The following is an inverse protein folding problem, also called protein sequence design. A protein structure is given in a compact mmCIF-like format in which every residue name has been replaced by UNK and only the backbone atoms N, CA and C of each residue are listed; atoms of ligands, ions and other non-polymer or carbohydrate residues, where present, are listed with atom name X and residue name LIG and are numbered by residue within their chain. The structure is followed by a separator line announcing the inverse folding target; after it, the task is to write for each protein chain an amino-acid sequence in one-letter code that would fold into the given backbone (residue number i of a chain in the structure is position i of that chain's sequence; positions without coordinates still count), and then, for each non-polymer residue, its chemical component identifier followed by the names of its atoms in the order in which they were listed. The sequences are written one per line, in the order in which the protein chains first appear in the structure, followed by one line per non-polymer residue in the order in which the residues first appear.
data_IF_347864430526
#
_entry.id   IF_347864430526
#
_cell.length_a   1.000
_cell.length_b   1.000
_cell.length_c   1.000
_cell.angle_alpha   90.00
_cell.angle_beta   90.00
_cell.angle_gamma   90.00
#
_symmetry.space_group_name_H-M   'P 1'
#
loop_
_entity.id
_entity.type
_entity.pdbx_description
1 polymer ?
#
# COMPACT_ATOMS: atom_id res chain seq x y z
N UNK A 1 6.41 -2.64 -1.48
CA UNK A 1 6.00 -2.26 -2.31
C UNK A 1 4.73 -2.96 -2.70
N UNK A 2 3.60 -2.32 -2.25
CA UNK A 2 2.17 -2.94 -2.89
C UNK A 2 1.43 -1.91 -3.50
N UNK A 3 0.31 -2.02 -4.05
CA UNK A 3 -0.79 -0.87 -4.86
C UNK A 3 -1.90 -0.80 -3.74
N UNK A 4 -2.76 0.27 -3.79
CA UNK A 4 -3.88 0.16 -3.47
C UNK A 4 -4.90 -0.29 -3.68
N UNK A 5 -5.24 -0.96 -4.79
CA UNK A 5 -6.04 -2.13 -5.34
C UNK A 5 -6.44 -3.48 -4.38
N UNK A 6 -5.09 -3.46 -3.53
CA UNK A 6 -4.82 -4.92 -2.64
C UNK A 6 -5.38 -4.22 -1.08
N UNK A 7 -6.83 -4.72 -0.55
CA UNK A 7 -7.30 -4.09 0.73
C UNK A 7 -6.66 -4.23 2.00
N UNK A 8 -6.99 -3.78 3.12
CA UNK A 8 -5.88 -3.73 4.43
C UNK A 8 -6.99 -4.58 4.59
N UNK A 9 -6.86 -5.85 5.61
CA UNK A 9 -7.45 -6.47 6.50
C UNK A 9 -7.95 -5.81 8.04
N UNK A 10 -6.84 -5.43 8.32
CA UNK A 10 -6.65 -4.59 9.59
C UNK A 10 -8.02 -3.32 9.84
N UNK A 11 -8.11 -2.80 8.49
CA UNK A 11 -9.50 -1.48 7.97
C UNK A 11 -10.39 -1.79 7.41
N UNK A 12 -11.56 -1.68 7.89
CA UNK A 12 -12.71 -2.07 6.81
C UNK A 12 -12.65 -0.93 5.72
N UNK A 13 -12.07 -0.80 4.88
CA UNK A 13 -11.91 -0.21 3.88
C UNK A 13 -13.06 -0.57 2.89
N UNK A 14 -14.27 0.66 3.06
CA UNK A 14 -15.30 0.64 2.29
C UNK A 14 -14.70 1.01 0.23
N UNK A 15 -15.66 0.44 -0.14
CA UNK A 15 -15.30 0.05 -1.39
C UNK A 15 -16.84 -0.30 -1.96
N UNK A 16 -16.96 0.84 -3.02
CA UNK A 16 -17.93 0.66 -4.09
C UNK A 16 -18.24 -1.10 -4.67
N UNK A 17 -19.78 -1.13 -4.86
CA UNK A 17 -19.97 -2.08 -5.41
C UNK A 17 -19.56 -2.55 -7.06
N UNK A 18 -18.95 -1.65 -7.84
CA UNK A 18 -18.31 -1.23 -9.01
C UNK A 18 -16.77 -1.74 -8.91
N UNK A 19 -16.24 -0.82 -8.06
CA UNK A 19 -14.32 -1.42 -7.57
C UNK A 19 -14.82 -2.75 -7.51
N UNK A 20 -15.39 -3.49 -6.64
CA UNK A 20 -15.35 -4.72 -6.25
C UNK A 20 -15.13 -5.63 -7.67
N UNK A 21 -16.24 -5.42 -8.40
CA UNK A 21 -16.01 -5.68 -10.26
C UNK A 21 -14.94 -5.89 -10.59
N UNK A 22 -14.32 -4.54 -10.41
CA UNK A 22 -13.32 -4.39 -11.35
C UNK A 22 -12.44 -4.68 -10.79
N UNK A 23 -12.19 -5.25 -9.39
CA UNK A 23 -10.53 -5.43 -8.89
C UNK A 23 -11.18 -7.39 -9.05
N UNK A 24 -12.17 -7.35 -8.95
CA UNK A 24 -12.19 -9.06 -9.28
C UNK A 24 -11.68 -9.42 -10.63
N UNK A 25 -12.45 -8.69 -12.04
CA UNK A 25 -11.95 -9.02 -13.24
C UNK A 25 -10.36 -8.72 -12.89
N UNK A 26 -9.97 -7.74 -12.63
CA UNK A 26 -8.45 -7.64 -12.85
C UNK A 26 -7.80 -8.87 -12.27
N UNK A 27 -8.18 -9.16 -10.75
CA UNK A 27 -7.81 -10.57 -10.53
C UNK A 27 -7.64 -11.53 -11.28
N UNK A 28 -8.68 -11.95 -12.05
CA UNK A 28 -9.01 -13.17 -12.70
C UNK A 28 -7.88 -13.18 -14.22
N UNK A 29 -7.48 -11.79 -14.66
CA UNK A 29 -6.95 -11.34 -15.81
C UNK A 29 -5.69 -11.14 -15.79
N UNK A 30 -5.25 -10.47 -14.93
CA UNK A 30 -3.83 -10.23 -14.46
C UNK A 30 -2.90 -11.20 -13.37
N UNK A 31 -2.25 -12.47 -14.00
CA UNK A 31 -1.41 -13.01 -12.59
C UNK A 31 -0.78 -12.13 -12.10
N UNK A 32 -0.16 -10.61 -11.54
CA UNK A 32 0.87 -10.28 -11.03
C UNK A 32 -0.22 -9.34 -9.95
N UNK A 33 -1.65 -9.63 -10.31
CA UNK A 33 -2.17 -9.39 -9.17
C UNK A 33 -2.97 -10.08 -8.03
N UNK A 34 -2.76 -11.40 -8.77
CA UNK A 34 -3.24 -12.49 -7.29
C UNK A 34 -2.03 -12.63 -6.88
N UNK A 35 -0.52 -12.54 -7.06
CA UNK A 35 0.93 -12.55 -6.83
C UNK A 35 0.83 -11.92 -5.79
N UNK A 36 0.76 -10.44 -5.91
CA UNK A 36 0.70 -8.80 -4.98
C UNK A 36 -0.15 -8.99 -3.33
N UNK A 37 -1.54 -9.85 -3.92
CA UNK A 37 -2.20 -10.11 -3.12
C UNK A 37 -1.92 -11.60 -2.10
N UNK A 38 -1.45 -12.46 -2.82
CA UNK A 38 -0.76 -13.72 -1.94
C UNK A 38 0.66 -13.13 -1.22
N UNK A 39 1.25 -12.35 -1.25
CA UNK A 39 2.78 -11.46 -0.53
C UNK A 39 1.85 -10.87 0.70
N UNK A 40 0.65 -9.70 -0.40
CA UNK A 40 0.18 -9.12 1.21
C UNK A 40 -0.26 -9.96 2.62
N UNK A 41 -1.39 -10.85 2.41
CA UNK A 41 -1.20 -11.84 2.92
C UNK A 41 -0.33 -12.82 3.44
N UNK A 42 0.56 -13.13 2.82
CA UNK A 42 1.71 -13.69 3.65
C UNK A 42 2.35 -13.12 4.70
N UNK A 43 3.16 -11.76 4.23
CA UNK A 43 3.39 -10.79 5.27
C UNK A 43 1.97 -10.71 6.70
N UNK A 44 0.99 -10.12 6.50
CA UNK A 44 0.07 -10.14 7.20
C UNK A 44 -0.58 -11.49 8.24
N UNK A 45 -0.71 -12.81 7.85
CA UNK A 45 -0.88 -13.81 8.30
C UNK A 45 -0.01 -14.51 9.15
N UNK A 46 1.33 -14.62 8.01
CA UNK A 46 2.55 -16.02 8.62
C UNK A 46 3.47 -14.95 9.00
N UNK A 47 4.07 -14.11 8.30
CA UNK A 47 4.82 -13.30 9.35
C UNK A 47 4.65 -12.51 10.67
N UNK A 48 3.46 -11.94 10.52
CA UNK A 48 2.49 -11.33 11.19
C UNK A 48 3.40 -10.13 12.37
N UNK A 49 2.66 -9.75 12.96
CA UNK A 49 3.44 -8.59 14.16
C UNK A 49 3.82 -9.59 15.59
N UNK A 50 4.17 -10.81 15.41
CA UNK A 50 4.59 -11.73 16.38
C UNK A 50 5.79 -11.92 16.11
N UNK A 51 6.07 -11.99 14.65
CA UNK A 51 7.31 -12.20 14.10
C UNK A 51 8.77 -11.44 14.75
N UNK A 52 10.13 -11.87 16.03
CA UNK A 52 10.83 -11.37 16.87
C UNK A 52 12.22 -11.42 16.11
N UNK A 53 12.01 -11.59 15.14
CA UNK A 53 13.17 -10.90 13.45
C UNK A 53 12.82 -10.72 12.76
N UNK A 54 12.04 -10.28 12.50
CA UNK A 54 11.69 -9.25 11.03
C UNK A 54 10.11 -8.22 11.28
N UNK A 55 10.83 -7.28 10.91
CA UNK A 55 9.66 -6.43 10.91
C UNK A 55 9.26 -5.95 9.42
N UNK A 56 8.05 -5.32 9.27
CA UNK A 56 7.83 -5.16 7.63
C UNK A 56 6.68 -3.54 7.38
N UNK A 57 7.00 -3.26 6.44
CA UNK A 57 5.87 -2.57 6.25
C UNK A 57 5.29 -2.33 4.71
N UNK A 58 4.33 -2.17 4.23
CA UNK A 58 3.69 -2.28 2.80
C UNK A 58 3.23 -1.37 2.08
N UNK A 59 4.17 -0.18 1.47
CA UNK A 59 4.04 0.75 1.24
C UNK A 59 3.08 0.72 -0.05
N UNK A 60 1.79 1.40 -0.21
CA UNK A 60 1.16 1.09 -0.76
C UNK A 60 0.95 2.64 -2.03
N UNK A 61 1.44 2.57 -3.16
CA UNK A 61 1.02 4.04 -3.97
C UNK A 61 -0.33 4.27 -4.51
N UNK A 62 -1.07 5.30 -5.25
CA UNK A 62 -1.57 5.46 -5.68
C UNK A 62 -1.62 5.06 -7.25
N UNK A 63 -1.82 5.94 -8.05
CA UNK A 63 -1.57 5.85 -9.94
C UNK A 63 0.09 6.37 -9.29
N UNK A 64 0.81 6.07 -10.11
CA UNK A 64 2.96 6.29 -10.09
C UNK A 64 2.64 6.96 -11.50
N UNK A 65 3.38 8.22 -11.32
CA UNK A 65 3.94 9.40 -12.42
C UNK A 65 5.30 9.38 -12.52
N UNK A 66 5.74 9.42 -13.34
CA UNK A 66 7.46 10.33 -13.24
C UNK A 66 7.35 12.06 -12.87
N UNK A 67 8.28 11.75 -12.11
CA UNK A 67 8.28 13.49 -11.56
C UNK A 67 9.30 13.91 -10.36
N UNK A 68 9.58 14.55 -9.76
CA UNK A 68 10.40 15.01 -8.73
C UNK A 68 9.43 14.76 -7.75
N UNK A 69 10.09 15.04 -6.41
CA UNK A 69 9.73 14.62 -5.00
C UNK A 69 8.67 16.04 -4.82
N UNK A 70 7.71 15.84 -4.75
CA UNK A 70 6.39 16.88 -4.19
C UNK A 70 5.90 16.55 -3.02
N UNK A 71 4.98 17.80 -2.66
CA UNK A 71 3.99 17.14 -1.46
C UNK A 71 3.22 16.00 -1.26
N UNK A 72 3.09 15.29 -0.07
CA UNK A 72 2.48 13.89 -0.82
C UNK A 72 1.63 13.31 0.86
N UNK A 73 0.59 12.98 1.17
CA UNK A 73 -0.01 12.45 2.27
C UNK A 73 0.60 10.97 2.10
N UNK A 74 0.21 10.39 3.69
CA UNK A 74 0.54 9.21 4.08
C UNK A 74 -0.59 8.93 4.97
N UNK A 75 -1.18 7.88 4.79
CA UNK A 75 -2.85 7.81 5.11
C UNK A 75 -2.54 6.20 5.22
N UNK A 76 -3.39 5.93 6.40
CA UNK A 76 -3.96 4.17 6.60
C UNK A 76 -4.58 3.55 5.63
N UNK A 77 -5.70 4.32 5.24
CA UNK A 77 -6.49 4.18 4.43
C UNK A 77 -6.79 4.93 3.23
N UNK A 78 -7.20 4.37 1.78
CA UNK A 78 -7.54 5.41 0.64
C UNK A 78 -8.20 6.55 1.02
N UNK A 79 -8.16 7.36 0.80
CA UNK A 79 -8.93 8.73 1.13
C UNK A 79 -10.07 8.95 0.14
N UNK A 80 -9.64 8.19 -0.74
CA UNK A 80 -10.54 8.35 -1.72
C UNK A 80 -10.81 7.08 -2.60
N UNK A 81 -11.53 7.24 -4.04
CA UNK A 81 -11.66 5.87 -4.96
C UNK A 81 -10.40 5.52 -5.26
N UNK A 82 -9.71 4.05 -5.34
CA UNK A 82 -8.80 3.49 -6.26
C UNK A 82 -8.81 4.28 -7.62
N UNK A 83 -10.05 4.97 -8.48
CA UNK A 83 -10.16 5.52 -9.56
C UNK A 83 -9.86 6.88 -9.67
N UNK A 84 -9.77 7.52 -7.99
CA UNK A 84 -10.13 9.28 -8.57
C UNK A 84 -9.31 9.64 -7.34
N UNK A 85 -7.91 8.94 -6.68
CA UNK A 85 -6.84 9.26 -5.82
C UNK A 85 -5.77 10.00 -6.52
N UNK A 86 -5.33 11.14 -5.93
CA UNK A 86 -3.99 11.77 -6.49
C UNK A 86 -3.27 10.86 -6.89
N UNK A 87 -2.35 10.90 -8.04
CA UNK A 87 -1.39 10.29 -8.16
C UNK A 87 -0.36 10.84 -7.45
N UNK A 88 0.68 9.78 -7.19
CA UNK A 88 1.96 10.04 -6.33
C UNK A 88 3.02 9.70 -7.27
N UNK A 89 4.29 10.44 -7.25
CA UNK A 89 5.43 10.53 -7.91
C UNK A 89 6.32 9.36 -7.93
N UNK A 90 6.83 8.37 -8.45
CA UNK A 90 8.20 7.56 -7.90
C UNK A 90 8.83 8.54 -7.03
N UNK A 91 9.31 9.69 -7.17
CA UNK A 91 10.63 10.18 -6.57
C UNK A 91 9.27 10.24 -4.93
N UNK A 92 8.35 10.41 -4.90
CA UNK A 92 8.03 10.34 -3.43
C UNK A 92 7.94 9.44 -2.82
N UNK A 93 7.40 8.05 -3.16
CA UNK A 93 7.78 6.82 -2.98
C UNK A 93 9.26 7.27 -2.60
N UNK A 94 9.76 6.68 -3.40
CA UNK A 94 11.69 6.79 -2.65
C UNK A 94 11.80 7.35 -1.63
N UNK A 95 11.52 8.69 -1.58
CA UNK A 95 11.61 9.56 -0.51
C UNK A 95 11.14 8.78 0.81
N UNK A 96 9.42 8.69 1.05
CA UNK A 96 9.18 7.99 1.97
C UNK A 96 9.74 6.46 2.39
N UNK A 97 10.26 6.07 1.17
CA UNK A 97 10.80 4.66 1.47
C UNK A 97 12.07 4.55 2.19
N UNK A 98 13.06 5.57 1.78
CA UNK A 98 14.49 6.56 2.25
C UNK A 98 13.56 6.81 3.75
N UNK A 99 13.13 7.27 4.37
CA UNK A 99 13.14 8.06 5.43
C UNK A 99 12.49 7.07 6.16
N UNK A 100 11.51 5.78 5.67
CA UNK A 100 11.14 4.83 6.91
C UNK A 100 12.61 3.73 7.42
N UNK A 101 13.57 4.03 6.55
CA UNK A 101 14.63 3.22 6.81
C UNK A 101 16.03 3.98 7.71
N UNK A 102 15.99 5.40 7.64
CA UNK A 102 16.60 6.51 8.47
C UNK A 102 16.01 6.96 9.55
N UNK A 103 14.27 6.95 9.78
CA UNK A 103 13.91 7.57 10.94
C UNK A 103 13.14 6.61 11.65
N UNK A 104 13.29 6.49 13.03
CA UNK A 104 13.21 5.35 13.91
C UNK A 104 11.63 5.38 14.51
N UNK A 105 11.75 7.10 14.49
CA UNK A 105 9.92 7.20 15.02
C UNK A 105 8.99 6.80 13.97
N UNK A 106 9.19 7.57 12.45
CA UNK A 106 8.52 7.56 11.39
C UNK A 106 8.55 5.39 11.33
N UNK A 107 9.80 4.57 11.45
CA UNK A 107 9.49 3.50 11.35
C UNK A 107 8.61 2.62 12.39
N UNK A 108 8.70 2.97 13.70
CA UNK A 108 7.61 2.96 14.57
C UNK A 108 6.52 3.23 14.52
N UNK A 109 6.34 4.26 14.04
CA UNK A 109 4.63 4.80 13.24
C UNK A 109 3.94 3.56 12.57
N UNK A 110 4.72 3.02 11.66
CA UNK A 110 4.02 2.61 10.15
C UNK A 110 4.94 0.87 10.05
N UNK A 111 5.23 0.61 11.13
CA UNK A 111 5.60 -0.72 11.39
C UNK A 111 4.41 -1.66 11.31
N UNK A 112 4.32 -2.82 10.51
CA UNK A 112 3.41 -3.37 10.31
C UNK A 112 1.92 -3.34 9.54
N UNK A 113 2.24 -1.92 9.21
CA UNK A 113 1.49 -1.17 8.91
C UNK A 113 1.24 -1.27 7.12
N UNK A 114 0.35 -0.94 6.76
CA UNK A 114 0.16 -0.64 5.00
C UNK A 114 -0.69 0.92 4.34
N UNK A 115 0.88 1.81 4.69
CA UNK A 115 0.12 3.46 4.57
C UNK A 115 0.18 3.17 3.06
N UNK A 116 -0.44 4.50 3.19
CA UNK A 116 -1.15 4.79 1.04
C UNK A 116 -0.43 6.15 1.26
N UNK A 117 0.28 5.92 -0.38
CA UNK A 117 1.00 7.91 -0.30
C UNK A 117 0.62 7.83 -1.14
N UNK A 118 -0.25 9.29 -1.65
CA UNK A 118 -0.81 9.82 -2.09
C UNK A 118 -0.28 11.36 -2.47
#
# INVERSE_FOLDING_TARGET
MNTVGIPNPDLREQRTWFERCVLTLLRCLIPPQSDNEAAAEYLHATVSRENKHLEWCSVRPTSLIDGEISPYDITESPVTSIFTGRPTTRANIAHFMTKLIGDNELWSAWKFKRPVVS
#
